data_IF_786731203778
#
_entry.id   IF_786731203778
#
_cell.length_a   1.000
_cell.length_b   1.000
_cell.length_c   1.000
_cell.angle_alpha   90.00
_cell.angle_beta   90.00
_cell.angle_gamma   90.00
#
_symmetry.space_group_name_H-M   'P 1'
#
loop_
_entity.id
_entity.type
_entity.pdbx_description
1 polymer ?
#
# COMPACT_ATOMS: atom_id res chain seq x y z
N UNK A 1 16.86 4.36 -1.64
CA UNK A 1 17.21 3.22 -1.66
C UNK A 1 15.79 2.86 -0.87
N UNK A 2 14.99 1.59 -1.39
CA UNK A 2 13.66 0.98 -0.66
C UNK A 2 13.97 0.94 0.79
N UNK A 3 13.62 1.16 1.55
CA UNK A 3 13.39 0.46 3.15
C UNK A 3 11.88 -0.32 3.01
N UNK A 4 12.20 -1.23 3.74
CA UNK A 4 11.58 -2.49 3.88
C UNK A 4 11.47 -2.89 5.28
N UNK A 5 10.49 -3.53 5.99
CA UNK A 5 10.52 -4.33 6.50
C UNK A 5 9.46 -5.84 6.36
N UNK A 6 9.71 -6.53 6.29
CA UNK A 6 8.78 -7.85 6.02
C UNK A 6 9.12 -9.54 6.59
N UNK A 7 8.48 -10.59 6.78
CA UNK A 7 9.18 -11.83 7.72
C UNK A 7 10.02 -12.68 7.60
N UNK A 8 9.62 -12.42 6.15
CA UNK A 8 10.86 -13.41 5.19
C UNK A 8 11.45 -13.23 3.69
N UNK A 9 12.45 -12.35 3.33
CA UNK A 9 12.94 -11.91 2.05
C UNK A 9 12.91 -13.31 1.23
N UNK A 10 13.22 -14.43 1.56
CA UNK A 10 13.41 -16.04 1.19
C UNK A 10 11.87 -16.42 0.62
N UNK A 11 11.03 -16.06 0.77
CA UNK A 11 9.60 -16.56 0.18
C UNK A 11 9.51 -15.44 -1.11
N UNK A 12 9.98 -14.68 -1.52
CA UNK A 12 9.70 -13.37 -2.82
C UNK A 12 9.59 -14.62 -3.86
N UNK A 13 10.57 -15.44 -4.11
CA UNK A 13 9.91 -16.06 -5.26
C UNK A 13 8.78 -16.92 -5.64
N UNK A 14 8.09 -17.72 -4.02
CA UNK A 14 6.78 -17.84 -4.17
C UNK A 14 5.87 -16.93 -4.52
N UNK A 15 6.04 -15.44 -3.79
CA UNK A 15 5.00 -13.98 -4.02
C UNK A 15 4.56 -13.95 -5.47
N UNK A 16 6.04 -13.95 -5.84
CA UNK A 16 6.17 -13.46 -7.42
C UNK A 16 5.07 -14.18 -8.46
N UNK A 17 5.18 -15.73 -8.14
CA UNK A 17 4.17 -16.73 -8.97
C UNK A 17 3.22 -16.84 -8.82
N UNK A 18 2.51 -15.70 -7.26
CA UNK A 18 0.86 -15.98 -6.65
C UNK A 18 0.66 -14.58 -7.48
N UNK A 19 1.63 -13.58 -7.37
CA UNK A 19 1.37 -12.29 -7.77
C UNK A 19 1.49 -12.58 -9.66
N UNK A 20 1.99 -13.08 -10.01
CA UNK A 20 1.63 -13.44 -11.51
C UNK A 20 0.08 -14.29 -11.83
N UNK A 21 -0.09 -15.60 -10.89
CA UNK A 21 -1.20 -15.75 -11.07
C UNK A 21 -2.58 -15.15 -11.13
N UNK A 22 -1.78 -14.31 -9.81
CA UNK A 22 -3.28 -13.48 -9.42
C UNK A 22 -3.52 -12.18 -11.01
N UNK A 23 -2.81 -12.07 -11.60
CA UNK A 23 -2.30 -10.71 -12.60
C UNK A 23 -2.98 -11.75 -13.77
N UNK A 24 -3.29 -12.77 -14.04
CA UNK A 24 -3.69 -13.29 -15.59
C UNK A 24 -4.96 -13.64 -15.48
N UNK A 25 -5.85 -12.95 -13.99
CA UNK A 25 -6.69 -13.16 -13.72
C UNK A 25 -7.36 -11.63 -13.27
N UNK A 26 -6.98 -10.81 -13.82
CA UNK A 26 -6.94 -9.15 -13.01
C UNK A 26 -7.01 -8.44 -14.25
N UNK A 27 -7.85 -8.99 -15.73
CA UNK A 27 -7.88 -8.30 -17.04
C UNK A 27 -7.90 -6.79 -16.99
N UNK A 28 -8.27 -5.84 -15.91
CA UNK A 28 -8.34 -4.42 -16.19
C UNK A 28 -7.01 -3.78 -15.54
N UNK A 29 -6.81 -4.23 -14.54
CA UNK A 29 -5.56 -3.78 -13.93
C UNK A 29 -4.52 -4.05 -15.01
N UNK A 30 -4.11 -5.39 -16.00
CA UNK A 30 -3.12 -5.08 -16.65
C UNK A 30 -3.30 -4.85 -18.16
N UNK A 31 -4.33 -3.89 -18.06
CA UNK A 31 -4.80 -3.07 -19.42
C UNK A 31 -4.31 -1.31 -18.95
N UNK A 32 -4.64 -1.70 -17.39
CA UNK A 32 -4.29 -0.16 -16.81
C UNK A 32 -2.70 -0.27 -16.77
N UNK A 33 -1.84 -1.05 -16.20
CA UNK A 33 -0.50 -1.67 -16.24
C UNK A 33 0.09 -1.14 -17.77
N UNK A 34 -0.04 -1.56 -18.44
CA UNK A 34 0.57 -1.23 -20.26
C UNK A 34 0.26 0.10 -20.41
N UNK A 35 -1.21 0.71 -20.20
CA UNK A 35 -1.30 2.44 -20.35
C UNK A 35 -0.18 2.86 -19.72
N UNK A 36 -0.07 2.75 -18.19
CA UNK A 36 0.54 3.67 -17.23
C UNK A 36 2.08 3.18 -17.70
N UNK A 37 2.46 2.18 -18.16
CA UNK A 37 4.40 1.71 -18.24
C UNK A 37 4.54 2.90 -19.40
N UNK A 38 3.48 3.51 -20.42
CA UNK A 38 4.02 4.27 -21.29
C UNK A 38 3.51 6.11 -21.12
N UNK A 39 2.28 5.95 -20.64
CA UNK A 39 1.72 7.44 -20.03
C UNK A 39 2.60 7.91 -18.63
N UNK A 40 3.31 7.03 -17.60
CA UNK A 40 3.70 7.38 -16.72
C UNK A 40 2.64 8.63 -15.92
N UNK A 41 1.38 8.26 -15.44
CA UNK A 41 0.57 9.40 -15.17
C UNK A 41 0.85 9.89 -13.50
N UNK A 42 1.25 8.67 -12.72
CA UNK A 42 1.77 8.96 -11.09
C UNK A 42 3.22 9.28 -10.95
N UNK A 43 3.50 9.87 -12.09
CA UNK A 43 4.96 10.03 -12.08
C UNK A 43 5.21 11.40 -10.92
N UNK A 44 6.31 11.40 -9.94
CA UNK A 44 6.11 12.16 -9.05
C UNK A 44 5.25 12.36 -7.83
N UNK A 45 4.37 11.19 -7.66
CA UNK A 45 3.37 10.78 -6.43
C UNK A 45 3.90 10.03 -5.65
N UNK A 46 3.42 10.41 -4.28
CA UNK A 46 4.28 9.18 -3.52
C UNK A 46 2.58 8.56 -2.98
N UNK A 47 2.65 7.52 -3.07
CA UNK A 47 1.00 7.12 -2.54
C UNK A 47 1.90 6.33 -1.44
N UNK A 48 1.07 6.37 -0.06
CA UNK A 48 0.88 5.59 1.02
C UNK A 48 -0.30 4.78 1.09
N UNK A 49 -0.15 3.53 1.16
CA UNK A 49 -1.19 2.69 1.07
C UNK A 49 -1.46 1.94 2.63
N UNK A 50 -2.33 1.34 2.82
CA UNK A 50 -2.70 0.58 3.83
C UNK A 50 -4.11 -0.03 3.90
N UNK A 51 -3.40 -1.15 3.21
CA UNK A 51 -4.40 -2.56 2.97
C UNK A 51 -4.47 -3.76 3.13
N UNK A 52 -5.15 -4.32 2.71
CA UNK A 52 -4.39 -6.40 3.39
C UNK A 52 -3.53 -6.47 2.07
N UNK A 53 -2.34 -7.35 2.27
CA UNK A 53 -1.40 -6.95 1.73
C UNK A 53 -1.44 -8.50 1.28
N UNK A 54 -1.92 -9.10 -0.08
CA UNK A 54 -2.15 -10.10 -0.70
C UNK A 54 -1.67 -10.23 -2.73
N UNK A 55 -1.72 -11.15 -3.00
CA UNK A 55 -1.71 -11.45 -4.36
C UNK A 55 -2.55 -10.44 -5.47
N UNK A 56 -3.65 -10.04 -5.17
CA UNK A 56 -4.32 -8.86 -5.50
C UNK A 56 -3.50 -7.27 -5.73
N UNK A 57 -3.77 -7.48 -4.13
CA UNK A 57 -2.71 -5.91 -4.08
C UNK A 57 -1.29 -6.10 -4.57
N UNK A 58 -0.55 -6.91 -4.34
CA UNK A 58 0.61 -7.09 -5.39
C UNK A 58 0.26 -6.48 -7.01
N UNK A 59 -0.86 -6.80 -7.39
CA UNK A 59 -1.13 -6.75 -8.73
C UNK A 59 -1.03 -4.94 -9.06
N UNK A 60 -1.82 -4.63 -8.49
CA UNK A 60 -2.60 -3.19 -8.15
C UNK A 60 -1.18 -1.98 -7.61
N UNK A 61 -0.53 -2.47 -6.61
CA UNK A 61 0.56 -1.97 -6.00
C UNK A 61 1.73 -2.28 -7.68
N UNK A 62 2.08 -3.10 -8.72
CA UNK A 62 2.92 -3.02 -9.69
C UNK A 62 2.31 -2.03 -10.91
N UNK A 63 0.76 -2.29 -10.60
CA UNK A 63 0.11 -1.13 -11.73
C UNK A 63 0.54 0.40 -11.08
N UNK A 64 0.51 0.65 -10.46
CA UNK A 64 0.87 1.79 -9.51
C UNK A 64 2.58 2.46 -9.92
N UNK A 65 3.15 1.55 -9.32
CA UNK A 65 4.64 1.53 -9.85
C UNK A 65 5.11 1.54 -10.93
N UNK A 66 3.75 1.06 -12.26
CA UNK A 66 4.26 0.93 -13.72
C UNK A 66 3.77 2.39 -14.21
N UNK A 67 2.73 3.01 -13.49
CA UNK A 67 2.11 4.79 -13.93
C UNK A 67 3.68 5.09 -13.18
N UNK A 68 4.46 5.10 -12.79
CA UNK A 68 5.71 5.98 -12.15
C UNK A 68 5.64 6.44 -10.62
N UNK A 69 4.15 6.04 -9.92
CA UNK A 69 4.24 6.04 -9.12
C UNK A 69 4.99 6.01 -7.74
N UNK A 70 6.08 6.74 -6.83
CA UNK A 70 6.48 5.32 -5.57
C UNK A 70 5.34 5.43 -4.13
N UNK A 71 5.44 4.15 -4.09
CA UNK A 71 4.54 3.64 -3.51
C UNK A 71 4.93 2.90 -1.39
N UNK A 72 4.92 3.02 -0.76
CA UNK A 72 4.96 2.67 0.52
C UNK A 72 3.67 1.98 1.10
N UNK A 73 3.76 0.93 1.29
CA UNK A 73 2.61 -0.19 2.07
C UNK A 73 2.61 -0.70 3.10
N UNK A 74 1.75 -0.62 3.62
CA UNK A 74 1.40 -1.39 5.29
C UNK A 74 0.11 -2.47 4.96
N UNK A 75 -0.21 -3.09 5.85
CA UNK A 75 -1.16 -3.77 6.46
C UNK A 75 -2.38 -3.02 6.66
N UNK A 76 -3.68 -3.17 6.39
CA UNK A 76 -4.73 -2.74 7.03
C UNK A 76 -5.51 -3.86 8.02
N UNK A 77 -4.73 -4.78 8.23
CA UNK A 77 -5.17 -5.61 9.57
C UNK A 77 -3.89 -6.72 9.40
N UNK A 78 -3.87 -6.67 10.84
CA UNK A 78 -2.13 -7.77 11.52
C UNK A 78 -2.30 -9.09 10.70
N UNK A 79 -3.81 -9.39 10.21
CA UNK A 79 -3.79 -11.09 10.13
C UNK A 79 -4.02 -11.48 8.57
N UNK A 80 -4.03 -10.32 7.81
CA UNK A 80 -4.57 -10.32 5.93
C UNK A 80 -3.05 -10.51 5.63
N UNK A 81 -1.63 -10.26 5.80
CA UNK A 81 -0.72 -9.81 4.73
C UNK A 81 0.00 -11.58 4.44
N UNK A 82 -0.12 -12.08 3.55
CA UNK A 82 0.91 -12.80 2.79
C UNK A 82 1.81 -12.52 2.75
N UNK A 83 2.80 -13.26 3.52
CA UNK A 83 4.23 -13.02 3.66
C UNK A 83 5.23 -13.21 2.59
N UNK A 84 4.90 -14.21 2.01
CA UNK A 84 5.59 -14.10 0.50
C UNK A 84 4.85 -13.30 -0.82
N UNK A 85 4.07 -12.56 -0.88
CA UNK A 85 3.79 -11.26 -1.82
C UNK A 85 4.47 -10.41 -1.01
N UNK A 86 4.60 -9.73 0.66
CA UNK A 86 4.66 -9.23 0.96
C UNK A 86 6.69 -8.76 0.74
N UNK A 87 7.24 -10.27 0.72
CA UNK A 87 8.42 -10.42 0.17
C UNK A 87 8.81 -10.20 -1.10
N UNK A 88 7.83 -10.81 -2.28
CA UNK A 88 7.92 -10.29 -3.20
C UNK A 88 7.90 -8.90 -4.16
N UNK A 89 7.04 -8.21 -3.32
CA UNK A 89 7.08 -6.66 -3.80
C UNK A 89 8.27 -5.81 -2.84
N UNK A 90 8.96 -6.38 -1.84
CA UNK A 90 10.14 -5.74 -1.36
C UNK A 90 11.46 -6.23 -2.37
N UNK A 91 11.41 -7.15 -2.80
CA UNK A 91 12.42 -7.43 -4.10
C UNK A 91 12.18 -6.78 -4.94
N UNK A 92 11.12 -6.11 -5.22
CA UNK A 92 10.47 -5.52 -6.60
C UNK A 92 11.17 -3.58 -6.21
N UNK A 93 11.73 -3.65 -5.33
CA UNK A 93 12.50 -2.09 -4.14
C UNK A 93 10.68 -1.48 -3.91
N UNK A 94 9.78 -1.80 -3.92
CA UNK A 94 8.90 -1.17 -3.42
C UNK A 94 8.85 -1.12 -1.56
N UNK A 95 8.80 0.02 -0.98
CA UNK A 95 8.46 0.41 0.29
C UNK A 95 7.22 -0.47 1.12
N UNK A 96 7.76 -1.70 1.42
CA UNK A 96 6.35 -2.32 1.97
C UNK A 96 6.80 -2.86 3.90
N UNK A 97 5.92 -2.21 4.42
CA UNK A 97 6.30 -2.36 5.94
C UNK A 97 5.01 -3.34 6.38
N UNK A 98 4.99 -4.82 6.30
CA UNK A 98 3.89 -5.34 6.79
C UNK A 98 4.27 -7.04 6.40
N UNK A 99 3.79 -7.85 8.17
CA UNK A 99 4.24 -9.15 8.10
C UNK A 99 2.77 -9.83 8.41
N UNK A 100 2.39 -11.10 8.53
CA UNK A 100 1.56 -12.02 9.47
C UNK A 100 1.73 -12.09 10.28
N UNK A 101 1.08 -11.33 11.79
CA UNK A 101 1.05 -11.86 12.81
C UNK A 101 1.53 -10.80 13.80
N UNK A 102 1.26 -9.37 13.39
CA UNK A 102 1.94 -8.29 13.82
C UNK A 102 1.32 -8.20 14.92
N UNK A 103 1.70 -7.41 15.98
CA UNK A 103 0.95 -6.91 17.61
C UNK A 103 0.97 -5.77 17.03
N UNK A 104 -0.44 -4.96 17.52
CA UNK A 104 -0.72 -3.84 17.60
C UNK A 104 0.25 -2.74 17.90
N UNK A 105 1.69 -2.76 18.20
CA UNK A 105 3.13 -1.58 18.29
C UNK A 105 3.26 -2.07 16.97
N UNK A 106 3.56 -2.82 16.20
CA UNK A 106 4.14 -3.34 15.26
C UNK A 106 3.45 -2.77 14.15
N UNK A 107 1.66 -2.79 14.32
CA UNK A 107 0.61 -2.46 13.09
C UNK A 107 0.88 -1.12 12.91
N UNK A 108 0.70 -0.14 13.88
CA UNK A 108 0.90 1.33 14.06
C UNK A 108 2.29 1.65 13.94
N UNK A 109 3.73 1.01 13.74
CA UNK A 109 4.62 1.41 13.61
C UNK A 109 4.69 1.69 12.29
N UNK A 110 4.25 0.31 11.40
CA UNK A 110 4.45 -0.02 9.98
C UNK A 110 3.66 1.11 9.05
N UNK A 111 2.18 1.73 9.95
CA UNK A 111 1.26 2.97 9.63
C UNK A 111 1.68 4.28 9.63
N UNK A 112 3.23 4.69 10.72
CA UNK A 112 3.86 5.44 10.61
C UNK A 112 4.99 5.49 9.33
N UNK A 113 5.52 4.01 9.80
CA UNK A 113 6.72 4.39 8.68
C UNK A 113 6.07 4.45 7.18
N UNK A 114 4.94 4.40 6.58
CA UNK A 114 4.42 4.73 5.40
C UNK A 114 4.32 5.97 5.58
N UNK A 115 3.93 6.58 6.49
CA UNK A 115 3.87 8.41 6.93
C UNK A 115 5.36 8.70 6.69
N UNK A 116 6.03 8.07 7.02
CA UNK A 116 7.71 8.82 7.10
C UNK A 116 8.16 9.16 5.43
N UNK A 117 7.33 8.32 4.58
CA UNK A 117 7.71 8.63 3.32
C UNK A 117 6.98 9.85 2.41
N UNK A 118 6.15 11.03 3.50
CA UNK A 118 5.40 11.86 2.99
C UNK A 118 5.08 11.48 2.31
N UNK A 119 3.36 10.38 1.55
CA UNK A 119 2.44 10.63 0.54
C UNK A 119 1.50 11.52 0.70
N UNK A 120 1.27 11.94 -0.90
CA UNK A 120 0.83 13.25 -1.45
C UNK A 120 -0.65 12.45 -1.31
N UNK A 121 -0.58 11.27 -1.65
CA UNK A 121 -2.31 10.64 -2.10
C UNK A 121 -1.92 9.33 -1.00
N UNK A 122 -3.25 9.38 -0.08
CA UNK A 122 -3.49 7.78 0.65
C UNK A 122 -4.46 6.91 -0.19
N UNK A 123 -4.35 5.59 -0.37
CA UNK A 123 -5.46 4.34 -0.38
C UNK A 123 -5.60 3.76 1.07
N UNK A 124 -6.53 3.61 1.60
CA UNK A 124 -6.86 2.89 2.82
C UNK A 124 -8.12 2.42 2.49
N UNK A 125 -7.97 1.31 3.13
CA UNK A 125 -9.01 0.15 3.97
C UNK A 125 -9.20 0.47 5.08
N UNK A 126 -10.06 0.94 5.66
CA UNK A 126 -10.67 1.10 6.97
C UNK A 126 -10.26 2.42 7.27
N UNK A 127 -9.58 3.36 6.91
CA UNK A 127 -9.38 4.41 7.44
C UNK A 127 -8.59 5.04 8.70
N UNK A 128 -7.20 3.91 8.74
CA UNK A 128 -6.50 3.72 9.78
C UNK A 128 -5.00 4.67 9.90
N UNK A 129 -4.65 4.78 8.19
CA UNK A 129 -3.82 5.22 7.39
C UNK A 129 -3.98 7.14 7.52
N UNK A 130 -5.51 7.36 6.87
CA UNK A 130 -5.89 8.92 6.94
C UNK A 130 -6.27 9.35 8.24
N UNK A 131 -6.58 8.70 9.24
CA UNK A 131 -7.30 8.81 10.90
C UNK A 131 -5.87 9.34 11.20
N UNK A 132 -5.00 8.24 11.45
CA UNK A 132 -3.55 8.58 11.90
C UNK A 132 -2.86 9.56 11.44
N UNK A 133 -2.99 10.13 10.63
CA UNK A 133 -2.63 11.54 9.76
C UNK A 133 -3.32 12.58 10.43
N UNK A 134 -4.78 12.56 10.76
CA UNK A 134 -5.54 13.49 11.13
C UNK A 134 -5.56 13.40 12.66
N UNK A 135 -4.83 13.00 13.20
CA UNK A 135 -4.88 12.96 14.84
C UNK A 135 -3.19 12.48 15.42
N UNK A 136 -2.47 12.24 14.80
CA UNK A 136 -1.00 12.49 15.61
C UNK A 136 -0.07 12.82 14.49
N UNK A 137 -0.01 12.80 13.24
CA UNK A 137 0.58 12.81 12.12
C UNK A 137 -0.13 14.01 11.29
N UNK A 138 0.05 15.15 11.89
CA UNK A 138 -1.01 16.52 11.12
C UNK A 138 -0.16 16.68 10.45
N UNK A 139 1.48 16.99 10.67
CA UNK A 139 2.24 17.44 9.76
C UNK A 139 2.41 16.70 8.14
N UNK A 140 2.16 15.93 8.30
CA UNK A 140 1.67 15.57 6.34
C UNK A 140 0.60 16.01 5.49
N UNK A 141 -0.47 16.56 6.61
CA UNK A 141 -1.54 17.08 5.94
C UNK A 141 -0.93 18.37 5.07
N UNK A 142 0.27 18.83 5.32
CA UNK A 142 0.76 19.69 4.27
C UNK A 142 1.22 19.57 2.70
N UNK A 143 1.49 18.06 2.82
CA UNK A 143 1.51 17.91 1.20
C UNK A 143 1.00 17.00 0.84
N UNK A 144 -0.54 16.77 1.65
CA UNK A 144 -1.87 15.77 1.09
C UNK A 144 -2.47 16.36 0.00
N UNK A 145 -3.04 15.74 -1.05
CA UNK A 145 -3.81 16.11 -2.08
C UNK A 145 -5.07 15.38 -1.97
N UNK A 146 -4.94 14.45 -1.64
CA UNK A 146 -6.45 13.82 -1.54
C UNK A 146 -6.34 12.06 -0.73
N UNK A 147 -7.24 11.60 -1.06
CA UNK A 147 -7.18 10.23 -0.84
C UNK A 147 -8.29 9.23 -1.11
N UNK A 148 -8.47 7.81 -1.18
CA UNK A 148 -9.21 7.22 -1.20
C UNK A 148 -9.37 6.12 -0.12
N UNK A 149 -10.63 5.71 -0.19
CA UNK A 149 -10.86 4.37 0.99
C UNK A 149 -11.96 3.67 0.21
N UNK A 150 -11.28 2.12 0.56
CA UNK A 150 -12.50 1.13 -0.21
C UNK A 150 -13.36 1.14 0.56
N UNK A 151 -13.71 1.09 1.81
CA UNK A 151 -14.82 -0.02 2.78
C UNK A 151 -15.66 0.65 3.44
N UNK A 152 -16.88 -0.09 3.49
CA UNK A 152 -18.14 1.04 3.75
C UNK A 152 -17.86 1.82 5.42
N UNK A 153 -16.61 0.92 6.64
CA UNK A 153 -16.47 1.43 7.21
C UNK A 153 -15.81 2.77 7.21
N UNK A 154 -14.54 2.40 6.45
CA UNK A 154 -13.49 3.75 6.26
C UNK A 154 -14.23 4.72 5.94
N UNK A 155 -14.99 4.70 5.14
CA UNK A 155 -16.22 5.72 4.75
C UNK A 155 -16.88 6.36 5.54
N UNK A 156 -17.26 5.40 6.62
CA UNK A 156 -18.41 5.96 7.80
C UNK A 156 -17.59 6.71 8.52
N UNK A 157 -15.78 6.53 8.86
CA UNK A 157 -14.61 7.13 9.87
C UNK A 157 -14.66 8.46 9.21
N UNK A 158 -14.64 8.84 8.24
CA UNK A 158 -14.35 9.88 6.95
C UNK A 158 -15.27 10.94 7.50
N UNK A 159 -16.70 10.52 6.54
CA UNK A 159 -17.81 11.13 6.87
C UNK A 159 -17.53 11.85 8.54
N UNK A 160 -17.44 11.11 9.03
CA UNK A 160 -17.69 11.43 10.72
C UNK A 160 -16.60 12.90 11.12
N UNK A 161 -15.42 12.19 10.65
CA UNK A 161 -14.17 13.55 10.45
C UNK A 161 -14.25 14.63 10.15
N UNK A 162 -15.46 14.78 8.61
CA UNK A 162 -15.80 15.82 8.12
C UNK A 162 -17.02 16.86 8.85
N UNK A 163 -17.34 16.65 9.84
CA UNK A 163 -18.16 17.43 10.76
C UNK A 163 -17.33 17.82 11.44
#
# INVERSE_FOLDING_TARGET
MASFKVKDQSLAPQGKLLIEWASMHMPVLNQIKQRFEKEKPLKGITLGACLHVTSETGVLVETLTAGGAEVALCGSNPLSTQDEVAAALAEKEINVYAWRGETTEEYYWCVNKVIDHKPTITLDDGADLVGTIHKERTEALKNMKGGTEETTTGVIRLRAMEK
#
